data_IF_951693256368
#
_entry.id   IF_951693256368
#
_cell.length_a   1.000
_cell.length_b   1.000
_cell.length_c   1.000
_cell.angle_alpha   90.00
_cell.angle_beta   90.00
_cell.angle_gamma   90.00
#
_symmetry.space_group_name_H-M   'P 1'
#
loop_
_entity.id
_entity.type
_entity.pdbx_description
1 polymer ?
#
# COMPACT_ATOMS: atom_id res chain seq x y z
N UNK A 1 2.21 -23.10 -16.01
CA UNK A 1 0.77 -22.72 -15.14
C UNK A 1 1.53 -24.22 -14.45
N UNK A 2 0.44 -24.15 -13.10
CA UNK A 2 0.52 -25.70 -12.33
C UNK A 2 -0.91 -25.93 -11.95
N UNK A 3 -0.89 -27.35 -11.60
CA UNK A 3 -1.74 -27.91 -11.20
C UNK A 3 -2.11 -29.29 -11.74
N UNK A 4 -2.70 -30.14 -11.09
CA UNK A 4 -3.34 -31.46 -11.87
C UNK A 4 -4.16 -31.35 -13.20
N UNK A 5 -3.79 -30.90 -14.12
CA UNK A 5 -4.56 -30.89 -15.69
C UNK A 5 -5.77 -32.51 -15.88
N UNK A 6 -5.41 -33.51 -15.22
CA UNK A 6 -6.72 -34.26 -15.05
C UNK A 6 -7.69 -33.99 -14.49
N UNK A 7 -7.68 -33.16 -13.55
CA UNK A 7 -8.84 -32.29 -13.16
C UNK A 7 -9.41 -31.00 -13.41
N UNK A 8 -8.82 -30.48 -14.79
CA UNK A 8 -9.30 -29.68 -15.34
C UNK A 8 -8.61 -28.02 -14.45
N UNK A 9 -7.59 -28.28 -13.53
CA UNK A 9 -7.03 -27.01 -12.83
C UNK A 9 -5.51 -26.69 -12.87
N UNK A 10 -6.04 -25.21 -13.30
CA UNK A 10 -4.67 -24.00 -13.90
C UNK A 10 -4.78 -23.18 -13.11
N UNK A 11 -3.78 -23.14 -12.36
CA UNK A 11 -3.10 -21.69 -11.72
C UNK A 11 -1.69 -20.71 -12.12
N UNK A 12 -1.79 -19.54 -12.02
CA UNK A 12 -0.86 -18.63 -12.24
C UNK A 12 0.13 -18.79 -11.26
N UNK A 13 1.49 -18.98 -11.39
CA UNK A 13 2.23 -18.96 -10.36
C UNK A 13 3.16 -17.92 -10.73
N UNK A 14 3.22 -16.72 -9.38
CA UNK A 14 4.12 -15.80 -9.64
C UNK A 14 5.36 -15.65 -8.35
N UNK A 15 6.40 -15.63 -9.27
CA UNK A 15 7.61 -15.50 -8.31
C UNK A 15 8.38 -14.56 -8.15
N UNK A 16 9.01 -14.34 -6.96
CA UNK A 16 9.64 -12.90 -6.95
C UNK A 16 8.76 -11.44 -6.78
N UNK A 17 7.86 -11.32 -6.96
CA UNK A 17 6.94 -10.34 -6.50
C UNK A 17 7.39 -9.51 -6.23
N UNK A 18 6.95 -8.04 -7.24
CA UNK A 18 7.60 -6.66 -7.16
C UNK A 18 6.06 -5.84 -7.52
N UNK A 19 6.21 -4.55 -7.15
CA UNK A 19 4.98 -3.66 -7.08
C UNK A 19 4.50 -3.62 -8.40
N UNK A 20 5.36 -4.11 -9.22
CA UNK A 20 4.77 -3.87 -10.39
C UNK A 20 4.12 -5.30 -11.22
N UNK A 21 3.87 -6.06 -10.36
CA UNK A 21 3.28 -7.34 -10.42
C UNK A 21 1.58 -6.72 -9.48
N UNK A 22 1.48 -5.81 -9.39
CA UNK A 22 -0.21 -5.35 -8.70
C UNK A 22 -1.07 -4.72 -9.44
N UNK A 23 -1.72 -5.54 -9.43
CA UNK A 23 -2.66 -5.55 -10.89
C UNK A 23 -3.97 -6.74 -10.81
N UNK A 24 -4.65 -6.68 -11.49
CA UNK A 24 -5.73 -7.28 -11.98
C UNK A 24 -5.34 -8.43 -12.94
N UNK A 25 -5.62 -9.88 -12.54
CA UNK A 25 -5.04 -10.83 -13.29
C UNK A 25 -6.52 -11.38 -14.17
N UNK A 26 -6.15 -12.05 -15.01
CA UNK A 26 -7.58 -13.05 -15.35
C UNK A 26 -6.98 -13.87 -16.31
N UNK A 27 -8.07 -14.99 -15.48
CA UNK A 27 -8.23 -16.40 -16.04
C UNK A 27 -9.27 -16.25 -16.98
N UNK A 28 -8.69 -16.78 -18.38
CA UNK A 28 -9.61 -17.21 -19.49
C UNK A 28 -9.19 -18.38 -20.16
N UNK A 29 -11.12 -19.13 -20.45
CA UNK A 29 -10.98 -20.35 -20.93
C UNK A 29 -11.83 -20.40 -22.08
N UNK A 30 -11.03 -21.14 -23.27
CA UNK A 30 -11.77 -21.02 -24.60
C UNK A 30 -12.77 -22.61 -24.64
N UNK A 31 -14.03 -22.63 -24.62
CA UNK A 31 -14.44 -24.03 -24.91
C UNK A 31 -14.35 -24.05 -26.52
N UNK A 32 -13.97 -25.77 -26.95
CA UNK A 32 -13.82 -26.22 -27.82
C UNK A 32 -15.47 -25.67 -28.97
N UNK A 33 -15.28 -25.15 -29.72
CA UNK A 33 -16.64 -24.80 -30.94
C UNK A 33 -16.55 -23.23 -30.73
N UNK A 34 -18.06 -23.03 -31.47
CA UNK A 34 -17.75 -21.45 -31.75
C UNK A 34 -18.44 -20.34 -30.42
N UNK A 35 -17.87 -21.61 -29.41
CA UNK A 35 -18.81 -20.93 -28.00
C UNK A 35 -17.95 -19.26 -27.35
N UNK A 36 -17.94 -18.40 -26.93
CA UNK A 36 -17.66 -17.39 -26.33
C UNK A 36 -16.52 -18.05 -25.16
N UNK A 37 -15.59 -17.22 -25.67
CA UNK A 37 -14.08 -17.36 -24.20
C UNK A 37 -15.43 -17.06 -22.70
N UNK A 38 -14.95 -18.05 -21.50
CA UNK A 38 -15.24 -17.23 -20.22
C UNK A 38 -13.58 -17.11 -19.67
N UNK A 39 -14.25 -15.74 -18.30
CA UNK A 39 -13.28 -15.18 -17.82
C UNK A 39 -13.51 -14.66 -16.74
N UNK A 40 -12.42 -14.94 -15.97
CA UNK A 40 -12.41 -14.35 -14.57
C UNK A 40 -11.60 -13.60 -14.05
N UNK A 41 -11.60 -12.26 -13.38
CA UNK A 41 -10.44 -11.43 -12.43
C UNK A 41 -10.49 -11.89 -11.53
N UNK A 42 -8.98 -11.99 -11.05
CA UNK A 42 -8.33 -11.98 -9.67
C UNK A 42 -7.64 -10.57 -9.53
N UNK A 43 -7.17 -10.19 -7.99
CA UNK A 43 -6.75 -9.31 -7.47
C UNK A 43 -5.75 -9.48 -7.13
N UNK A 44 -4.31 -8.96 -7.33
CA UNK A 44 -2.98 -9.11 -6.37
C UNK A 44 -3.28 -7.90 -6.38
N UNK A 45 -2.75 -8.13 -5.20
CA UNK A 45 -2.36 -6.64 -3.75
C UNK A 45 -1.02 -7.04 -3.36
N UNK A 46 0.27 -6.54 -4.24
CA UNK A 46 1.47 -6.68 -3.41
C UNK A 46 1.58 -5.21 -2.34
N UNK A 47 2.08 -5.92 -0.80
CA UNK A 47 2.62 -4.99 -0.04
C UNK A 47 3.81 -4.72 0.25
N UNK A 48 3.80 -3.45 0.66
CA UNK A 48 5.50 -2.77 0.98
C UNK A 48 5.22 -2.51 2.67
N UNK A 49 6.07 -2.73 3.45
CA UNK A 49 6.61 -1.94 4.64
C UNK A 49 7.08 -0.29 4.01
N UNK A 50 6.98 0.35 4.71
CA UNK A 50 8.09 2.09 5.05
C UNK A 50 8.79 1.72 4.43
N UNK A 51 9.55 2.52 3.58
CA UNK A 51 11.10 2.76 3.27
C UNK A 51 11.96 3.44 4.17
N UNK A 52 11.01 4.16 4.38
CA UNK A 52 11.58 5.71 6.26
C UNK A 52 10.38 5.81 6.43
N UNK A 53 10.70 6.31 7.65
CA UNK A 53 9.86 6.95 8.98
C UNK A 53 10.87 7.54 9.32
N UNK A 54 10.42 9.08 9.35
CA UNK A 54 11.26 10.63 9.84
C UNK A 54 10.63 11.17 10.18
N UNK A 55 10.87 12.19 11.06
CA UNK A 55 10.42 13.59 11.79
C UNK A 55 10.80 14.36 10.72
N UNK A 56 10.43 15.29 10.15
CA UNK A 56 10.69 16.07 9.48
C UNK A 56 11.95 17.50 10.20
N UNK A 57 12.89 17.71 9.29
CA UNK A 57 13.82 18.42 9.85
C UNK A 57 14.69 18.03 11.87
N UNK A 58 14.89 16.35 11.84
CA UNK A 58 15.00 16.01 12.98
C UNK A 58 15.94 15.04 12.99
N UNK A 59 17.07 14.61 13.54
CA UNK A 59 17.44 13.44 13.72
C UNK A 59 16.95 12.28 14.43
N UNK A 60 17.03 11.31 13.92
CA UNK A 60 16.74 9.75 14.45
C UNK A 60 17.27 10.21 15.99
N UNK A 61 16.23 9.62 16.90
CA UNK A 61 16.85 9.93 18.41
C UNK A 61 17.09 11.36 18.99
N UNK A 62 16.89 11.92 18.06
CA UNK A 62 17.07 13.82 18.25
C UNK A 62 16.21 13.78 19.46
N UNK A 63 16.86 14.48 20.91
CA UNK A 63 15.98 15.28 21.72
C UNK A 63 15.65 16.19 21.66
N UNK A 64 14.07 16.78 21.64
CA UNK A 64 13.11 18.17 21.33
C UNK A 64 13.34 18.61 22.18
N UNK A 65 13.53 19.88 22.89
CA UNK A 65 13.50 20.56 24.05
C UNK A 65 12.87 21.75 23.76
N UNK A 66 12.00 22.88 24.51
CA UNK A 66 11.22 23.59 23.89
C UNK A 66 10.88 24.53 25.77
N UNK A 67 10.48 25.34 25.56
CA UNK A 67 9.88 26.21 26.63
C UNK A 67 8.74 25.79 26.92
N UNK A 68 8.29 25.85 28.28
CA UNK A 68 7.07 25.08 28.86
C UNK A 68 6.14 26.34 28.84
N UNK A 69 4.90 26.32 28.26
CA UNK A 69 3.91 26.70 27.55
C UNK A 69 3.70 27.37 25.57
N UNK A 70 5.48 26.69 25.43
CA UNK A 70 5.42 26.98 24.46
C UNK A 70 4.67 25.85 23.49
N UNK A 71 3.76 25.75 22.38
CA UNK A 71 3.53 24.55 21.50
C UNK A 71 4.54 24.54 20.50
N UNK A 72 4.84 23.42 20.31
CA UNK A 72 5.89 22.63 18.89
C UNK A 72 4.56 21.50 18.21
N UNK A 73 4.62 21.85 16.80
CA UNK A 73 4.46 21.30 15.39
C UNK A 73 5.53 20.41 15.14
N UNK A 74 5.10 19.15 15.11
CA UNK A 74 5.70 17.36 14.43
C UNK A 74 5.30 17.08 13.38
N UNK A 75 6.11 16.86 12.09
CA UNK A 75 5.30 16.51 10.90
C UNK A 75 6.17 15.33 10.78
N UNK A 76 5.45 13.79 11.10
CA UNK A 76 6.35 12.53 10.74
C UNK A 76 5.86 12.63 8.86
N UNK A 77 7.30 12.25 8.22
CA UNK A 77 7.15 11.72 7.14
C UNK A 77 7.36 10.23 6.83
N UNK A 78 6.35 9.28 6.42
CA UNK A 78 6.35 7.82 6.16
C UNK A 78 6.55 7.93 4.47
N UNK A 79 7.84 7.31 3.79
CA UNK A 79 7.67 6.79 2.35
C UNK A 79 7.67 5.47 2.35
N UNK A 80 6.41 5.71 1.01
CA UNK A 80 6.69 3.95 0.22
C UNK A 80 6.02 3.09 1.16
N UNK A 81 4.42 3.22 1.38
CA UNK A 81 4.10 2.23 1.93
C UNK A 81 2.82 1.94 1.27
N UNK A 82 2.38 0.56 1.10
CA UNK A 82 1.34 -0.19 1.10
C UNK A 82 0.58 -1.35 1.79
N UNK A 83 -0.38 -1.04 2.28
CA UNK A 83 -0.82 -0.11 2.12
C UNK A 83 -0.43 1.27 2.64
N UNK A 84 -1.14 2.44 3.11
CA UNK A 84 -1.66 3.37 3.34
C UNK A 84 -1.15 3.32 5.17
N UNK A 85 0.28 4.18 5.58
CA UNK A 85 0.62 3.75 6.79
C UNK A 85 -0.30 4.27 8.06
N UNK A 86 -0.37 3.94 9.41
CA UNK A 86 -1.20 4.83 9.91
C UNK A 86 0.18 5.26 11.26
N UNK A 87 -0.12 6.75 11.61
CA UNK A 87 0.57 6.91 12.63
C UNK A 87 0.64 7.60 13.37
N UNK A 88 0.94 7.00 14.33
CA UNK A 88 0.99 7.06 16.15
C UNK A 88 1.90 7.80 16.88
N UNK A 89 1.19 8.32 18.12
CA UNK A 89 2.47 9.61 18.46
C UNK A 89 2.52 9.11 19.97
N UNK A 90 3.54 9.20 20.19
CA UNK A 90 4.15 8.70 21.85
C UNK A 90 4.74 9.92 22.47
N UNK A 91 4.71 10.18 23.95
CA UNK A 91 5.74 10.65 24.79
C UNK A 91 5.71 9.87 26.05
N UNK A 92 6.78 9.67 26.27
CA UNK A 92 7.43 9.10 27.80
C UNK A 92 6.81 8.14 27.77
N UNK A 93 6.43 7.69 26.70
CA UNK A 93 5.68 5.57 26.22
C UNK A 93 4.23 5.60 26.52
N UNK A 94 3.45 7.13 26.52
CA UNK A 94 1.74 6.90 26.30
C UNK A 94 1.59 7.45 25.26
N UNK A 95 0.72 7.08 24.69
CA UNK A 95 -0.36 7.54 23.66
C UNK A 95 -0.63 8.60 23.59
N UNK A 96 -0.63 10.18 22.96
CA UNK A 96 -0.97 10.98 23.40
C UNK A 96 -2.13 11.53 22.55
N UNK A 97 -1.89 10.51 21.18
CA UNK A 97 -3.34 10.80 20.21
C UNK A 97 -4.68 10.34 21.09
N UNK A 98 -5.23 9.60 22.10
CA UNK A 98 -6.56 9.63 22.94
C UNK A 98 -6.25 10.95 23.82
N UNK A 99 -5.16 11.61 23.92
CA UNK A 99 -5.52 12.70 25.25
C UNK A 99 -5.71 14.01 24.61
N UNK A 100 -5.40 14.36 23.04
CA UNK A 100 -5.46 15.87 22.24
C UNK A 100 -6.14 14.87 20.83
N UNK A 101 -7.05 14.56 20.50
CA UNK A 101 -7.43 13.90 19.09
C UNK A 101 -7.48 15.35 18.42
N UNK A 102 -8.05 16.67 18.75
CA UNK A 102 -8.28 17.56 18.21
C UNK A 102 -6.55 17.96 17.51
N UNK A 103 -5.47 17.95 18.30
CA UNK A 103 -4.09 17.95 17.73
C UNK A 103 -3.37 17.38 16.79
N UNK A 104 -3.70 16.34 16.43
CA UNK A 104 -3.22 15.56 15.29
C UNK A 104 -4.25 15.16 14.20
N UNK A 105 -4.02 16.59 13.49
CA UNK A 105 -4.20 16.49 11.82
C UNK A 105 -3.12 15.35 11.22
N UNK A 106 -3.86 14.25 11.14
CA UNK A 106 -3.29 13.72 10.01
C UNK A 106 -3.28 13.97 8.53
N UNK A 107 -2.12 14.65 7.58
CA UNK A 107 -2.32 15.14 6.35
C UNK A 107 -3.49 14.48 5.60
N UNK A 108 -4.24 14.87 5.02
CA UNK A 108 -5.21 14.21 4.28
C UNK A 108 -4.26 13.21 3.13
N UNK A 109 -4.58 12.25 3.11
CA UNK A 109 -3.57 11.26 2.23
C UNK A 109 -4.23 11.40 0.45
N UNK A 110 -3.93 12.53 0.05
CA UNK A 110 -3.61 12.26 -1.41
C UNK A 110 -3.31 11.29 -1.79
N UNK A 111 -4.41 10.19 -2.03
CA UNK A 111 -4.51 9.21 -2.85
C UNK A 111 -3.37 9.24 -3.98
N UNK A 112 -2.52 8.66 -4.42
CA UNK A 112 -1.98 9.06 -6.08
C UNK A 112 -3.06 8.62 -6.71
N UNK A 113 -3.56 9.61 -7.69
CA UNK A 113 -4.07 9.34 -9.10
C UNK A 113 -4.43 8.56 -9.55
N UNK A 114 -5.13 7.46 -10.08
CA UNK A 114 -5.08 6.45 -10.81
C UNK A 114 -4.61 6.96 -11.97
N UNK A 115 -2.72 6.10 -12.67
CA UNK A 115 -2.43 6.57 -13.43
C UNK A 115 -3.38 5.94 -14.96
N UNK A 116 -4.35 6.97 -15.37
CA UNK A 116 -5.03 5.99 -16.18
C UNK A 116 -4.05 5.39 -17.51
N UNK A 117 -3.80 3.88 -16.90
CA UNK A 117 -2.73 3.18 -17.66
C UNK A 117 -4.17 3.21 -19.02
N UNK A 118 -4.28 4.09 -20.14
CA UNK A 118 -4.52 3.75 -21.38
C UNK A 118 -3.26 2.66 -22.18
N UNK A 119 -3.51 1.60 -21.50
CA UNK A 119 -2.85 0.60 -22.74
C UNK A 119 -3.67 -0.37 -23.93
N UNK A 120 -4.23 0.59 -24.93
CA UNK A 120 -4.07 -0.22 -25.76
C UNK A 120 -3.24 -1.02 -26.73
N UNK A 121 -2.47 -1.82 -25.97
CA UNK A 121 -1.00 -2.13 -26.51
C UNK A 121 -1.14 -3.25 -26.35
N UNK A 122 -1.79 -4.02 -25.71
CA UNK A 122 -1.54 -5.66 -25.83
C UNK A 122 -2.64 -6.74 -26.10
N UNK A 123 -3.02 -6.35 -27.43
CA UNK A 123 -3.54 -7.82 -28.74
C UNK A 123 -3.02 -7.13 -30.29
#
# INVERSE_FOLDING_TARGET
MTGPEADGVHNLKIRNVTLEDDGAYQCQVTPKGDALPIRHAAMLTVLIPPSSIEIVGRRKNERITERAGNSITLECLVKDSKPVSQIQWFRDGADISLVHPNQFRQPQILAPLPRRITDESKF
#
